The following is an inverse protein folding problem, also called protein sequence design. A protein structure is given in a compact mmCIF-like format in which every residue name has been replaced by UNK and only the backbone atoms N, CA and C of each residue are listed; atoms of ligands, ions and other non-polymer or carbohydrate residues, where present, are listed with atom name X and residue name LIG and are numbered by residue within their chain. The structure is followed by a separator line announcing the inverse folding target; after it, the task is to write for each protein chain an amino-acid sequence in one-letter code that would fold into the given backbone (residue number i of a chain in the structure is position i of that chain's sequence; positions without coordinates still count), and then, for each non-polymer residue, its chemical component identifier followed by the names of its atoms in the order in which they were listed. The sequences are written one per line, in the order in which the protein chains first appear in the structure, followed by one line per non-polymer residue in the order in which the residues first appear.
data_IF_061833959026
#
_entry.id   IF_061833959026
#
_cell.length_a   1.000
_cell.length_b   1.000
_cell.length_c   1.000
_cell.angle_alpha   90.00
_cell.angle_beta   90.00
_cell.angle_gamma   90.00
#
_symmetry.space_group_name_H-M   'P 1'
#
loop_
_entity.id
_entity.type
_entity.pdbx_description
1 polymer ?
#
# COMPACT_ATOMS: atom_id res chain seq x y z
N UNK A 1 11.13 -4.34 -13.90
CA UNK A 1 11.90 -5.72 -13.90
C UNK A 1 11.63 -6.21 -15.33
N UNK A 2 10.50 -6.04 -15.91
CA UNK A 2 10.13 -6.57 -17.47
C UNK A 2 10.26 -5.24 -18.32
N UNK A 3 10.64 -4.32 -18.32
CA UNK A 3 10.26 -3.06 -19.30
C UNK A 3 9.08 -2.59 -18.79
N UNK A 4 8.18 -3.08 -17.32
CA UNK A 4 7.21 -1.89 -17.57
C UNK A 4 7.09 -0.65 -17.23
N UNK A 5 6.65 0.06 -17.45
CA UNK A 5 6.02 1.78 -17.92
C UNK A 5 4.44 1.84 -17.57
N UNK A 6 4.68 3.06 -17.03
CA UNK A 6 3.11 3.72 -17.09
C UNK A 6 2.49 3.46 -18.29
N UNK A 7 3.09 3.84 -19.38
CA UNK A 7 2.58 3.80 -20.63
C UNK A 7 2.16 2.69 -21.41
N UNK A 8 2.62 1.32 -20.91
CA UNK A 8 2.88 -0.25 -21.30
C UNK A 8 1.85 -0.51 -20.32
N UNK A 9 1.87 -0.65 -19.21
CA UNK A 9 0.96 -1.61 -18.33
C UNK A 9 -0.48 -1.68 -19.12
N UNK A 10 -0.96 -0.46 -18.44
CA UNK A 10 -2.28 -0.82 -19.50
C UNK A 10 -2.86 -1.35 -20.39
N UNK A 11 -2.14 -1.57 -21.64
CA UNK A 11 -1.96 -2.43 -22.18
C UNK A 11 -1.66 -3.64 -22.27
N UNK A 12 -0.71 -4.36 -21.49
CA UNK A 12 -0.78 -5.54 -20.78
C UNK A 12 -1.83 -5.88 -20.09
N UNK A 13 -2.17 -4.97 -19.36
CA UNK A 13 -3.57 -5.36 -18.59
C UNK A 13 -4.14 -5.57 -18.69
N UNK A 14 -5.08 -5.11 -20.37
CA UNK A 14 -6.44 -5.02 -21.09
C UNK A 14 -5.75 -6.47 -21.79
N UNK A 15 -4.80 -6.51 -22.65
CA UNK A 15 -4.71 -7.63 -23.46
C UNK A 15 -5.07 -8.99 -22.74
N UNK A 16 -4.12 -9.25 -21.60
CA UNK A 16 -4.47 -10.27 -20.55
C UNK A 16 -6.20 -10.32 -20.32
N UNK A 17 -6.48 -9.09 -19.40
CA UNK A 17 -7.92 -9.58 -19.69
C UNK A 17 -8.90 -9.67 -20.62
N UNK A 18 -8.40 -9.18 -21.69
CA UNK A 18 -9.39 -10.09 -23.05
C UNK A 18 -9.13 -11.60 -23.07
N UNK A 19 -7.52 -12.16 -22.77
CA UNK A 19 -7.10 -13.10 -23.13
C UNK A 19 -8.22 -14.30 -21.99
N UNK A 20 -8.33 -14.07 -20.96
CA UNK A 20 -9.18 -14.79 -19.53
C UNK A 20 -10.39 -14.94 -20.18
N UNK A 21 -11.01 -14.08 -20.95
CA UNK A 21 -12.86 -14.16 -21.74
C UNK A 21 -13.61 -14.10 -20.83
N UNK A 22 -13.57 -13.47 -19.48
CA UNK A 22 -14.24 -13.14 -18.29
C UNK A 22 -14.91 -12.03 -18.04
N UNK A 23 -14.67 -10.77 -18.90
CA UNK A 23 -14.65 -9.76 -18.37
C UNK A 23 -14.38 -9.38 -16.70
N UNK A 24 -13.51 -9.56 -16.52
CA UNK A 24 -12.71 -9.40 -15.69
C UNK A 24 -12.26 -7.65 -15.42
N UNK A 25 -13.38 -7.34 -14.17
CA UNK A 25 -13.03 -5.48 -13.93
C UNK A 25 -11.88 -5.76 -12.76
N UNK A 26 -11.25 -4.46 -13.40
CA UNK A 26 -9.67 -4.16 -12.91
C UNK A 26 -9.38 -3.31 -12.82
N UNK A 27 -8.82 -2.56 -11.60
CA UNK A 27 -7.97 -1.23 -11.86
C UNK A 27 -6.58 -1.03 -11.70
N UNK A 28 -6.07 0.19 -12.35
CA UNK A 28 -4.72 -0.05 -12.04
C UNK A 28 -4.33 1.33 -11.30
N UNK A 29 -3.45 0.54 -10.19
CA UNK A 29 -2.87 1.68 -9.01
C UNK A 29 -1.71 1.95 -9.22
N UNK A 30 -0.95 2.73 -9.08
CA UNK A 30 0.20 3.79 -8.69
C UNK A 30 0.79 2.63 -7.10
N UNK A 31 1.29 1.75 -6.96
CA UNK A 31 1.94 1.46 -5.72
C UNK A 31 3.19 2.34 -5.70
N UNK A 32 2.76 2.84 -4.00
CA UNK A 32 4.24 3.40 -3.55
C UNK A 32 5.16 4.57 -4.52
N UNK A 33 4.42 5.88 -4.79
CA UNK A 33 4.92 6.65 -5.33
C UNK A 33 5.84 7.64 -4.13
N UNK A 34 7.21 7.16 -4.52
CA UNK A 34 7.75 7.40 -3.32
C UNK A 34 8.37 9.06 -3.71
N UNK A 35 8.37 9.62 -2.53
CA UNK A 35 8.39 11.31 -2.50
C UNK A 35 9.46 11.27 -1.50
N UNK A 36 11.13 11.60 -1.73
CA UNK A 36 11.71 11.47 -1.05
C UNK A 36 12.56 12.41 -0.75
N UNK A 37 12.12 13.91 -1.40
CA UNK A 37 12.20 15.07 -1.58
C UNK A 37 12.21 16.17 -2.78
N UNK A 38 12.20 17.19 -2.86
CA UNK A 38 11.96 18.46 -3.21
C UNK A 38 12.13 18.37 -5.31
N UNK A 39 13.20 17.22 -5.38
CA UNK A 39 13.17 16.81 -6.37
C UNK A 39 12.24 15.98 -7.41
N UNK A 40 11.52 15.25 -6.33
CA UNK A 40 10.62 14.21 -6.48
C UNK A 40 9.13 14.95 -6.67
N UNK A 41 9.09 15.89 -6.08
CA UNK A 41 8.02 16.44 -6.08
C UNK A 41 7.65 17.46 -7.52
N UNK A 42 8.80 18.00 -7.84
CA UNK A 42 9.29 18.97 -9.29
C UNK A 42 8.83 18.32 -10.56
N UNK A 43 9.48 16.58 -10.19
CA UNK A 43 8.95 15.23 -11.29
C UNK A 43 7.50 15.51 -10.96
N UNK A 44 6.90 15.06 -10.30
CA UNK A 44 5.69 14.55 -9.50
C UNK A 44 4.62 14.89 -10.32
N UNK A 45 4.36 15.98 -10.28
CA UNK A 45 3.53 16.64 -11.52
C UNK A 45 3.44 15.82 -12.61
N UNK A 46 4.52 16.02 -13.63
CA UNK A 46 4.41 15.61 -14.76
C UNK A 46 4.27 14.01 -14.83
N UNK A 47 4.61 13.21 -13.93
CA UNK A 47 4.59 11.85 -13.72
C UNK A 47 2.97 11.61 -13.57
N UNK A 48 2.62 12.32 -12.55
CA UNK A 48 1.07 12.05 -12.03
C UNK A 48 0.44 12.35 -13.46
N UNK A 49 0.62 13.00 -14.27
CA UNK A 49 0.21 13.52 -15.27
C UNK A 49 -0.31 12.60 -16.52
N UNK A 50 1.30 11.36 -16.47
CA UNK A 50 1.50 10.64 -17.10
C UNK A 50 0.72 9.45 -16.90
N UNK A 51 0.97 8.98 -15.64
CA UNK A 51 -0.18 8.21 -14.94
C UNK A 51 -1.68 8.36 -14.95
N UNK A 52 -2.27 9.30 -15.41
CA UNK A 52 -3.61 10.02 -15.21
C UNK A 52 -3.86 9.85 -17.07
N UNK A 53 -2.85 10.26 -17.81
CA UNK A 53 -3.10 9.94 -19.26
C UNK A 53 -3.56 8.13 -19.65
N UNK A 54 -2.43 7.98 -19.22
CA UNK A 54 -2.59 6.06 -19.67
C UNK A 54 -3.86 5.37 -18.33
N UNK A 55 -4.68 5.51 -18.04
CA UNK A 55 -6.06 5.21 -17.63
C UNK A 55 -5.43 4.39 -15.94
N UNK A 56 -4.27 4.70 -15.47
CA UNK A 56 -4.90 4.29 -13.64
C UNK A 56 -5.87 4.97 -13.35
N UNK A 57 -6.24 4.50 -12.23
CA UNK A 57 -7.77 4.52 -11.57
C UNK A 57 -7.24 4.99 -10.31
N UNK A 58 -6.08 5.00 -9.46
CA UNK A 58 -5.62 5.04 -8.20
C UNK A 58 -4.03 5.26 -7.75
N UNK A 59 -3.54 5.95 -7.00
CA UNK A 59 -2.42 6.27 -6.72
C UNK A 59 -1.52 6.51 -5.44
N UNK A 60 -0.70 5.44 -4.56
CA UNK A 60 -0.05 5.82 -3.27
C UNK A 60 0.77 7.08 -3.65
N UNK A 61 0.33 7.92 -2.97
CA UNK A 61 1.26 8.67 -2.47
C UNK A 61 2.62 8.37 -0.97
N UNK A 62 3.72 8.60 -1.30
CA UNK A 62 4.46 7.89 -0.15
C UNK A 62 5.57 8.57 0.01
N UNK A 63 5.43 9.45 1.10
CA UNK A 63 6.56 10.57 2.00
C UNK A 63 6.78 9.75 3.02
N UNK A 64 6.21 9.19 3.61
CA UNK A 64 6.52 8.00 4.95
C UNK A 64 8.12 8.34 5.18
N UNK A 65 9.15 8.54 4.36
CA UNK A 65 10.58 8.33 5.03
C UNK A 65 11.24 9.99 5.11
N UNK A 66 10.27 11.09 5.32
CA UNK A 66 10.59 12.27 5.56
C UNK A 66 9.59 11.77 7.05
N UNK A 67 10.17 13.48 7.59
CA UNK A 67 9.17 13.49 8.69
C UNK A 67 8.03 14.23 8.95
N UNK A 68 7.34 13.75 9.91
CA UNK A 68 6.25 14.12 9.87
C UNK A 68 4.82 15.35 9.81
N UNK A 69 5.71 16.21 9.56
CA UNK A 69 5.13 17.55 8.72
C UNK A 69 5.93 17.96 7.40
N UNK A 70 7.22 17.16 7.06
CA UNK A 70 7.32 17.10 5.68
C UNK A 70 6.39 16.27 4.46
N UNK A 71 6.36 15.16 5.05
CA UNK A 71 5.38 14.60 4.74
C UNK A 71 4.29 14.98 4.74
N UNK A 72 3.35 15.86 5.17
CA UNK A 72 2.16 16.26 5.06
C UNK A 72 1.99 17.30 3.62
N UNK A 73 3.21 17.85 4.49
CA UNK A 73 3.33 19.12 3.31
C UNK A 73 3.68 18.65 2.01
N UNK A 74 4.49 17.22 1.56
CA UNK A 74 4.71 16.77 0.26
C UNK A 74 3.58 15.88 -0.10
N UNK A 75 2.84 15.19 0.90
CA UNK A 75 1.43 14.59 0.26
C UNK A 75 0.71 15.40 -0.09
N UNK A 76 0.22 16.66 0.41
CA UNK A 76 -0.35 17.63 0.34
C UNK A 76 0.27 18.48 -0.89
N UNK A 77 1.23 18.85 -1.61
CA UNK A 77 1.47 19.35 -2.64
C UNK A 77 1.14 18.32 -3.61
N UNK A 78 1.77 17.06 -3.87
CA UNK A 78 1.41 16.20 -5.12
C UNK A 78 -0.89 16.23 -5.31
N UNK A 79 -0.88 15.48 -3.79
CA UNK A 79 -2.35 15.28 -3.71
C UNK A 79 -3.50 16.31 -4.43
N UNK A 80 -3.33 17.86 -4.52
CA UNK A 80 -3.47 19.10 -4.57
C UNK A 80 -3.66 18.88 -6.18
N UNK A 81 -3.05 18.57 -7.02
CA UNK A 81 -3.18 17.80 -8.53
C UNK A 81 -3.95 16.37 -8.91
N UNK A 82 -4.56 15.67 -8.25
CA UNK A 82 -5.29 15.00 -8.36
C UNK A 82 -6.86 15.20 -8.80
N UNK A 83 -7.45 14.83 -9.68
CA UNK A 83 -8.49 15.16 -10.23
C UNK A 83 -9.43 14.27 -9.05
N UNK A 84 -10.54 15.12 -8.44
CA UNK A 84 -11.44 14.60 -8.24
C UNK A 84 -12.21 12.84 -8.94
N UNK A 85 -12.29 11.86 -7.99
CA UNK A 85 -12.75 10.47 -8.29
C UNK A 85 -11.49 9.53 -8.19
N UNK A 86 -10.20 10.30 -8.79
CA UNK A 86 -8.64 9.16 -8.72
C UNK A 86 -9.09 8.80 -7.25
N UNK A 87 -8.68 7.80 -7.17
CA UNK A 87 -8.38 7.09 -5.87
C UNK A 87 -7.44 7.07 -5.36
N UNK A 88 -6.77 8.03 -4.12
CA UNK A 88 -5.98 8.27 -3.46
C UNK A 88 -5.60 7.59 -1.85
N UNK A 89 -4.44 6.87 -1.54
CA UNK A 89 -3.90 6.65 -1.11
C UNK A 89 -2.38 7.34 -0.61
N UNK A 90 -2.55 7.34 0.83
CA UNK A 90 -1.03 7.81 1.54
C UNK A 90 -0.44 7.17 2.98
N UNK A 91 0.31 7.39 2.98
CA UNK A 91 1.68 6.42 3.90
C UNK A 91 1.92 7.37 4.78
N UNK A 92 1.52 6.85 6.54
CA UNK A 92 1.97 7.68 7.86
C UNK A 92 3.27 6.54 8.34
N UNK A 93 4.37 6.44 8.81
CA UNK A 93 5.42 5.78 9.35
C UNK A 93 5.93 4.68 8.19
N UNK A 94 7.25 4.98 8.04
CA UNK A 94 7.94 4.08 7.36
C UNK A 94 8.09 2.56 8.04
N UNK A 95 8.06 1.28 7.09
CA UNK A 95 7.91 0.43 7.29
C UNK A 95 8.90 0.07 7.84
N UNK A 96 9.87 0.29 9.16
CA UNK A 96 10.90 0.12 9.94
C UNK A 96 11.15 -1.13 10.32
N UNK A 97 10.32 -2.18 10.45
CA UNK A 97 10.15 -2.94 10.97
C UNK A 97 9.89 -3.15 12.13
N UNK A 98 10.25 -4.00 13.23
CA UNK A 98 9.04 -4.28 14.49
C UNK A 98 9.76 -3.19 15.63
N UNK A 99 10.11 -1.86 15.11
CA UNK A 99 10.49 -1.11 16.23
C UNK A 99 10.02 0.21 16.42
N UNK A 100 9.10 0.87 15.53
CA UNK A 100 8.18 1.92 15.21
C UNK A 100 7.39 1.52 14.73
N UNK A 101 6.32 1.57 15.68
CA UNK A 101 4.59 1.72 14.88
C UNK A 101 3.48 2.49 14.83
N UNK A 102 3.16 3.09 13.67
CA UNK A 102 1.86 4.36 13.63
C UNK A 102 1.39 4.38 14.84
N UNK A 103 1.28 5.80 15.67
CA UNK A 103 0.04 5.77 16.60
C UNK A 103 -0.97 6.45 16.55
N UNK A 104 -2.22 6.50 16.83
CA UNK A 104 -3.63 6.94 16.68
C UNK A 104 -3.19 8.67 16.63
N UNK A 105 -2.68 9.27 16.60
CA UNK A 105 -2.25 10.90 17.19
C UNK A 105 -1.20 11.55 15.43
N UNK A 106 -0.34 10.11 15.50
CA UNK A 106 0.23 10.54 13.99
C UNK A 106 -1.07 10.30 12.92
N UNK A 107 -1.90 9.52 12.88
CA UNK A 107 -2.61 9.33 12.00
C UNK A 107 -3.67 10.38 11.43
N UNK A 108 -4.58 10.78 12.83
CA UNK A 108 -5.24 11.98 13.05
C UNK A 108 -4.40 13.55 12.32
N UNK A 109 -3.25 13.49 13.09
CA UNK A 109 -2.76 14.40 12.85
C UNK A 109 -2.39 14.74 11.07
N UNK A 110 -1.87 13.49 10.14
CA UNK A 110 -2.00 13.43 9.32
C UNK A 110 -3.19 13.59 8.23
N UNK A 111 -4.36 12.84 8.47
CA UNK A 111 -5.17 12.93 7.79
C UNK A 111 -6.34 14.29 7.56
N UNK A 112 -6.35 14.69 9.27
CA UNK A 112 -6.87 15.61 9.63
C UNK A 112 -5.98 17.02 8.80
N UNK A 113 -4.99 17.06 8.71
CA UNK A 113 -4.06 18.21 8.50
C UNK A 113 -4.12 17.91 6.53
N UNK A 114 -4.47 16.80 5.93
CA UNK A 114 -5.03 17.19 4.54
C UNK A 114 -6.02 17.49 3.96
N UNK A 115 -7.11 16.68 4.65
CA UNK A 115 -8.36 17.21 4.56
C UNK A 115 -8.62 18.81 4.83
N UNK A 116 -8.25 19.68 5.96
CA UNK A 116 -7.51 20.88 6.12
C UNK A 116 -7.66 21.79 4.92
N UNK A 117 -6.11 21.01 4.18
CA UNK A 117 -5.63 21.59 2.41
C UNK A 117 -6.46 21.03 1.81
N UNK A 118 -7.64 20.37 2.05
CA UNK A 118 -8.62 19.92 0.79
C UNK A 118 -8.20 18.71 0.20
N UNK A 119 -6.87 18.15 0.25
CA UNK A 119 -6.73 16.34 -0.14
C UNK A 119 -7.66 15.39 0.95
N UNK A 120 -8.11 14.52 0.32
CA UNK A 120 -9.08 13.59 0.95
C UNK A 120 -8.61 12.27 -0.20
N UNK A 121 -7.70 11.56 1.01
CA UNK A 121 -7.52 10.19 0.61
C UNK A 121 -8.38 9.52 0.91
N UNK A 122 -8.95 8.19 0.88
CA UNK A 122 -9.32 7.09 0.33
C UNK A 122 -9.06 6.29 1.31
N UNK A 123 -7.50 5.74 1.39
CA UNK A 123 -6.76 5.00 2.19
C UNK A 123 -5.47 5.47 2.76
N UNK A 124 -4.97 4.87 4.36
CA UNK A 124 -4.47 5.09 4.82
C UNK A 124 -3.36 4.06 4.76
N UNK A 125 -1.89 4.15 4.46
CA UNK A 125 -0.83 3.15 4.95
C UNK A 125 -0.45 3.28 6.41
N UNK A 126 -0.21 2.04 7.26
CA UNK A 126 0.66 2.58 8.26
C UNK A 126 1.51 1.27 8.96
N UNK A 127 2.39 1.75 9.50
CA UNK A 127 3.61 1.13 10.03
C UNK A 127 2.37 0.47 11.21
N UNK A 128 2.21 -1.02 11.41
CA UNK A 128 2.00 -1.94 11.80
C UNK A 128 2.02 -3.31 12.53
N UNK A 129 3.49 -3.27 12.26
CA UNK A 129 4.03 -4.48 12.05
C UNK A 129 4.15 -5.46 11.41
N UNK A 130 3.73 -4.91 10.84
CA UNK A 130 3.95 -6.03 9.10
C UNK A 130 5.41 -5.87 8.30
N UNK A 131 5.79 -7.05 7.68
CA UNK A 131 6.94 -6.96 7.17
C UNK A 131 6.53 -7.23 5.46
N UNK A 132 7.86 -6.37 4.56
CA UNK A 132 7.38 -6.29 3.33
C UNK A 132 8.27 -7.72 3.46
N UNK A 133 7.79 -9.08 2.37
CA UNK A 133 8.09 -10.36 2.00
C UNK A 133 7.63 -11.38 2.93
N UNK A 134 8.44 -12.42 3.26
CA UNK A 134 8.33 -13.83 4.02
C UNK A 134 8.69 -13.01 5.64
N UNK A 135 8.16 -13.70 6.55
CA UNK A 135 8.29 -13.18 7.83
C UNK A 135 9.40 -14.85 8.42
N UNK A 136 10.51 -14.58 8.81
CA UNK A 136 11.40 -15.28 9.16
C UNK A 136 11.17 -15.98 10.69
N UNK A 137 10.06 -16.98 10.38
CA UNK A 137 9.45 -17.55 12.32
C UNK A 137 10.99 -17.91 12.75
N UNK A 138 11.94 -17.95 12.30
CA UNK A 138 13.16 -19.17 13.16
C UNK A 138 14.03 -17.96 13.54
N UNK A 139 14.23 -16.52 13.47
CA UNK A 139 14.60 -15.52 14.07
C UNK A 139 13.95 -15.08 15.22
N UNK A 140 12.66 -15.48 15.59
CA UNK A 140 12.43 -15.05 16.86
C UNK A 140 11.45 -13.81 16.86
N UNK A 141 11.24 -12.96 15.51
CA UNK A 141 10.49 -12.13 14.84
C UNK A 141 9.33 -13.02 14.73
N UNK A 142 8.19 -12.43 16.04
CA UNK A 142 6.91 -12.88 15.73
C UNK A 142 6.13 -11.85 16.18
N UNK A 143 6.27 -10.77 16.30
CA UNK A 143 4.83 -9.79 16.41
C UNK A 143 4.73 -9.18 14.52
N UNK A 144 3.70 -10.17 14.38
CA UNK A 144 2.93 -9.78 12.74
C UNK A 144 1.97 -8.23 13.30
N UNK A 145 1.50 -8.10 12.75
CA UNK A 145 0.55 -7.20 12.26
C UNK A 145 -0.48 -6.91 13.61
N UNK A 146 -0.34 -5.65 14.11
CA UNK A 146 -0.80 -5.32 15.50
C UNK A 146 -2.24 -5.10 14.96
N UNK A 147 -3.66 -6.04 14.85
CA UNK A 147 -4.55 -5.63 14.84
C UNK A 147 -5.63 -4.73 15.37
N UNK A 148 -4.59 -4.64 17.00
CA UNK A 148 -6.04 -3.84 18.01
C UNK A 148 -4.97 -2.04 17.53
N UNK A 149 -4.37 -2.34 17.41
CA UNK A 149 -3.34 -0.77 17.34
C UNK A 149 -4.37 -0.15 15.56
N UNK A 150 -4.24 -0.89 14.40
CA UNK A 150 -4.89 -0.85 13.23
C UNK A 150 -6.26 -0.79 13.76
N UNK A 151 -6.94 -1.27 13.97
CA UNK A 151 -8.55 -0.66 14.51
C UNK A 151 -8.69 0.49 15.29
N UNK A 152 -7.59 0.79 16.40
CA UNK A 152 -7.54 1.92 17.16
C UNK A 152 -7.63 3.22 15.87
N UNK A 153 -6.63 2.98 15.42
CA UNK A 153 -6.34 4.22 14.05
C UNK A 153 -7.37 4.07 13.14
N UNK A 154 -7.66 2.88 12.90
CA UNK A 154 -8.79 3.26 11.52
C UNK A 154 -10.29 3.74 12.08
N UNK A 155 -10.79 3.45 13.64
CA UNK A 155 -11.66 4.17 14.18
C UNK A 155 -11.26 5.54 14.72
N UNK A 156 -10.10 5.90 14.84
CA UNK A 156 -9.86 7.68 14.48
C UNK A 156 -10.01 8.75 13.06
N UNK A 157 -9.86 7.45 12.07
CA UNK A 157 -9.94 8.18 11.07
C UNK A 157 -10.92 8.31 9.94
N UNK A 158 -11.98 7.28 10.65
CA UNK A 158 -13.48 6.43 10.11
C UNK A 158 -13.79 7.98 9.92
N UNK A 159 -14.31 9.37 10.64
CA UNK A 159 -14.73 10.37 10.47
C UNK A 159 -14.96 10.84 9.00
N UNK A 160 -13.43 10.93 8.59
CA UNK A 160 -12.64 11.71 7.54
C UNK A 160 -13.29 10.75 6.31
N UNK A 161 -13.84 9.79 6.50
CA UNK A 161 -14.17 8.38 5.46
C UNK A 161 -13.09 7.87 4.49
N UNK A 162 -11.65 7.77 5.80
CA UNK A 162 -10.54 7.05 5.13
C UNK A 162 -10.54 5.48 5.93
N UNK A 163 -10.24 4.90 5.12
CA UNK A 163 -9.69 3.24 5.40
C UNK A 163 -8.30 3.15 5.35
N UNK A 164 -8.17 1.68 6.23
CA UNK A 164 -6.75 1.49 6.61
C UNK A 164 -6.68 0.69 4.84
N UNK A 165 -5.27 0.81 4.52
CA UNK A 165 -4.41 -0.06 3.21
C UNK A 165 -3.29 -0.79 3.47
N UNK A 166 -3.60 -2.22 4.06
CA UNK A 166 -2.51 -2.89 4.66
C UNK A 166 -1.19 -3.87 3.83
N UNK A 167 -0.22 -3.12 4.25
CA UNK A 167 0.70 -3.84 2.94
C UNK A 167 1.70 -4.87 3.79
N UNK A 168 2.27 -5.84 3.03
CA UNK A 168 2.88 -6.81 3.73
C UNK A 168 2.41 -7.62 4.30
N UNK A 169 1.55 -8.45 3.52
CA UNK A 169 0.62 -9.50 3.69
C UNK A 169 0.84 -10.88 3.14
N UNK A 170 1.23 -11.05 2.19
CA UNK A 170 2.12 -12.05 2.07
C UNK A 170 2.71 -13.62 2.87
N UNK A 171 3.06 -12.45 3.97
CA UNK A 171 3.62 -14.38 5.30
C UNK A 171 2.76 -14.05 5.83
N UNK A 172 1.50 -13.48 5.93
CA UNK A 172 0.42 -13.52 7.20
C UNK A 172 -0.94 -14.74 7.24
N UNK A 173 -0.66 -15.07 8.02
CA UNK A 173 -1.88 -16.54 8.38
C UNK A 173 -3.09 -15.73 7.70
N UNK A 174 -3.84 -16.99 7.08
CA UNK A 174 -5.07 -16.53 6.46
C UNK A 174 -5.69 -16.29 7.62
N UNK A 175 -5.92 -16.99 8.58
CA UNK A 175 -6.89 -16.61 9.86
C UNK A 175 -7.00 -14.79 10.07
N UNK A 176 -5.43 -14.50 10.09
CA UNK A 176 -5.43 -13.43 10.82
C UNK A 176 -5.69 -12.46 9.22
N UNK A 177 -5.58 -12.66 8.12
CA UNK A 177 -6.02 -12.05 7.18
C UNK A 177 -7.98 -12.14 7.07
N UNK A 178 -8.35 -13.20 7.37
CA UNK A 178 -9.86 -12.99 7.40
C UNK A 178 -10.56 -12.42 8.41
N UNK A 179 -9.73 -11.85 9.60
CA UNK A 179 -10.42 -10.49 10.32
C UNK A 179 -9.53 -9.07 10.15
N UNK A 180 -9.20 -9.07 9.13
CA UNK A 180 -8.78 -7.64 8.81
C UNK A 180 -10.11 -6.75 8.25
N UNK A 181 -11.25 -6.79 7.87
CA UNK A 181 -11.81 -6.17 7.56
C UNK A 181 -12.55 -5.65 9.08
N UNK A 182 -12.76 -6.77 10.13
CA UNK A 182 -13.32 -6.20 11.48
C UNK A 182 -12.31 -5.35 11.87
N UNK A 183 -11.18 -4.77 11.79
CA UNK A 183 -9.93 -3.77 12.22
C UNK A 183 -10.17 -2.98 11.12
N UNK A 184 -10.94 -2.33 10.06
CA UNK A 184 -11.09 -1.03 9.22
C UNK A 184 -10.32 -1.24 7.96
N UNK A 185 -9.34 -2.89 7.74
CA UNK A 185 -8.66 -3.28 6.73
C UNK A 185 -9.23 -3.34 5.34
N UNK A 186 -9.80 -2.30 4.01
CA UNK A 186 -10.26 -2.38 3.50
C UNK A 186 -9.33 -2.66 1.91
N UNK A 187 -8.48 -2.53 1.61
CA UNK A 187 -7.32 -2.97 0.89
C UNK A 187 -6.46 -3.43 1.23
N UNK A 188 -5.78 -4.38 0.83
CA UNK A 188 -4.57 -5.21 1.18
C UNK A 188 -3.65 -5.62 0.03
N UNK A 189 -2.42 -5.36 -0.28
CA UNK A 189 -1.09 -5.26 -1.24
C UNK A 189 -0.38 -6.86 -0.90
N UNK A 190 -0.60 -8.01 -1.67
CA UNK A 190 -0.13 -8.85 -1.83
C UNK A 190 0.37 -9.15 -2.77
N UNK A 191 1.95 -8.95 -3.13
CA UNK A 191 3.69 -9.20 -4.24
C UNK A 191 4.08 -10.49 -4.43
N UNK A 192 4.74 -10.61 -3.20
CA UNK A 192 5.83 -11.81 -2.45
C UNK A 192 5.14 -13.01 -3.19
N UNK A 193 3.68 -13.14 -2.65
CA UNK A 193 3.27 -14.21 -2.86
C UNK A 193 2.83 -15.10 -4.24
N UNK A 194 2.79 -13.78 -5.27
CA UNK A 194 2.39 -13.77 -6.61
C UNK A 194 3.69 -14.35 -7.35
N UNK A 195 4.86 -13.46 -6.89
CA UNK A 195 5.75 -13.36 -7.33
C UNK A 195 6.63 -15.20 -6.83
N UNK A 196 6.22 -15.21 -6.51
CA UNK A 196 6.77 -16.99 -5.68
C UNK A 196 5.59 -17.83 -6.80
N UNK A 197 4.64 -17.66 -6.72
CA UNK A 197 4.17 -18.38 -7.74
C UNK A 197 4.05 -18.47 -9.17
N UNK A 198 4.86 -17.42 -9.85
CA UNK A 198 5.17 -16.81 -11.08
C UNK A 198 6.95 -17.64 -11.13
N UNK A 199 7.38 -17.95 -9.77
CA UNK A 199 9.11 -18.65 -9.96
C UNK A 199 8.73 -20.09 -9.89
N UNK A 200 7.37 -20.41 -9.55
CA UNK A 200 7.13 -22.30 -9.35
C UNK A 200 7.40 -22.36 -7.71
N UNK A 201 7.88 -21.39 -6.91
CA UNK A 201 8.06 -21.72 -5.40
C UNK A 201 6.86 -22.08 -4.47
N UNK A 202 6.86 -23.46 -4.34
CA UNK A 202 5.51 -24.10 -3.58
C UNK A 202 5.50 -23.08 -2.00
N UNK A 203 4.17 -22.93 -2.05
CA UNK A 203 3.68 -21.88 -0.76
C UNK A 203 3.09 -23.11 0.00
N UNK A 204 3.09 -22.76 1.44
CA UNK A 204 2.43 -23.03 2.26
C UNK A 204 1.23 -22.33 2.60
N UNK A 205 0.27 -23.74 2.66
CA UNK A 205 -1.06 -22.83 2.47
C UNK A 205 -1.84 -22.25 4.09
N UNK A 206 -1.31 -22.59 4.77
CA UNK A 206 -1.59 -22.00 5.50
C UNK A 206 -1.03 -20.98 6.29
N UNK A 207 0.04 -21.24 6.05
CA UNK A 207 1.08 -19.84 6.64
C UNK A 207 1.51 -18.84 5.78
N UNK A 208 1.28 -19.18 4.26
CA UNK A 208 1.39 -18.33 3.49
C UNK A 208 3.44 -17.84 2.93
N UNK A 209 4.74 -18.68 3.71
CA UNK A 209 5.26 -18.99 3.27
C UNK A 209 6.40 -19.86 2.57
N UNK A 210 7.03 -19.63 1.89
CA UNK A 210 8.06 -20.34 0.70
C UNK A 210 8.14 -21.63 1.23
N UNK A 211 7.81 -22.80 0.53
CA UNK A 211 8.62 -24.65 1.29
C UNK A 211 9.27 -24.42 0.29
N UNK A 212 10.63 -24.26 1.26
CA UNK A 212 12.07 -25.01 0.45
C UNK A 212 12.33 -26.54 0.61
N UNK A 213 11.83 -27.26 -0.68
CA UNK A 213 12.05 -28.69 -0.57
C UNK A 213 13.73 -28.82 -0.70
N UNK A 214 14.18 -29.37 0.16
CA UNK A 214 15.52 -29.83 0.57
C UNK A 214 16.61 -28.83 1.01
N UNK A 215 16.24 -27.99 1.56
CA UNK A 215 17.35 -27.52 2.80
C UNK A 215 18.03 -28.01 3.70
N UNK A 216 19.25 -28.17 3.46
CA UNK A 216 20.10 -28.68 4.27
C UNK A 216 20.94 -27.55 4.86
#
# INVERSE_FOLDING_TARGET
YCGATYDNIPDYALQYSAELGHGVVFGLHVDHYAIKGMADLTKGVGHLCSILANGFTSVALDASHLEDYENLCATRDLGTWLPSGLGLEVEVGEIKGAGELSTVEEAEYFIGGLNAWGVFPDYLAISNGSLHGTYDVSAGVVEGIDLKRTQDIANAIAPYGVSIAQHGISGTPLDKVASFRNCGINKGKVATLFQNVIFGIKMDSQTGNAVIEGGT
#
